data_IF_419221565055
#
_entry.id   IF_419221565055
#
_cell.length_a   1.000
_cell.length_b   1.000
_cell.length_c   1.000
_cell.angle_alpha   90.00
_cell.angle_beta   90.00
_cell.angle_gamma   90.00
#
_symmetry.space_group_name_H-M   'P 1'
#
loop_
_entity.id
_entity.type
_entity.pdbx_description
1 polymer ?
#
# COMPACT_ATOMS: atom_id res chain seq x y z
N UNK A 1 6.99 34.15 15.60
CA UNK A 1 8.13 34.04 14.50
C UNK A 1 9.12 33.43 14.92
N UNK A 2 9.83 32.55 14.25
CA UNK A 2 10.98 31.32 13.75
C UNK A 2 10.59 30.26 13.74
N UNK A 3 10.44 30.26 12.32
CA UNK A 3 11.14 29.78 11.43
C UNK A 3 12.29 28.96 11.52
N UNK A 4 12.28 27.62 11.51
CA UNK A 4 13.00 26.66 10.18
C UNK A 4 14.62 26.37 10.67
N UNK A 5 15.33 25.49 10.24
CA UNK A 5 15.46 24.94 9.20
C UNK A 5 15.77 23.70 8.38
N UNK A 6 15.46 23.38 7.23
CA UNK A 6 15.56 21.94 6.90
C UNK A 6 17.09 21.68 6.76
N UNK A 7 17.10 20.29 6.64
CA UNK A 7 18.65 19.57 6.35
C UNK A 7 19.01 19.72 4.58
N UNK A 8 19.13 20.51 4.19
CA UNK A 8 19.97 20.69 2.43
C UNK A 8 21.51 20.26 2.66
N UNK A 9 21.62 18.78 2.20
CA UNK A 9 22.74 18.29 1.58
C UNK A 9 23.08 18.10 0.51
N UNK A 10 22.90 18.97 -0.62
CA UNK A 10 23.58 19.01 -1.53
C UNK A 10 25.23 19.12 -1.72
N UNK A 11 26.05 18.12 -2.13
CA UNK A 11 27.03 18.76 -2.89
C UNK A 11 28.53 17.76 -2.18
N UNK A 12 29.01 17.12 -3.50
CA UNK A 12 30.28 16.49 -3.89
C UNK A 12 30.16 15.78 -5.17
N UNK A 13 30.02 16.55 -6.26
CA UNK A 13 31.24 16.86 -7.13
C UNK A 13 31.71 15.73 -7.63
N UNK A 14 31.28 15.75 -9.10
CA UNK A 14 32.25 15.53 -10.36
C UNK A 14 33.76 14.54 -10.47
N UNK A 15 33.51 12.95 -10.73
CA UNK A 15 34.51 12.40 -11.45
C UNK A 15 34.05 11.73 -12.67
N UNK A 16 34.12 12.94 -13.71
CA UNK A 16 34.11 11.92 -15.38
C UNK A 16 35.34 11.15 -15.60
N UNK A 17 34.67 10.16 -16.05
CA UNK A 17 36.06 9.27 -16.43
C UNK A 17 35.35 8.47 -17.80
N UNK A 18 35.40 9.06 -19.17
CA UNK A 18 35.21 8.01 -20.16
C UNK A 18 35.83 6.82 -20.32
N UNK A 19 35.63 5.90 -20.72
CA UNK A 19 35.99 4.65 -21.33
C UNK A 19 36.12 4.66 -22.50
N UNK A 20 37.11 5.41 -23.09
CA UNK A 20 37.85 5.31 -24.76
C UNK A 20 37.43 3.76 -25.16
N UNK A 21 37.38 3.41 -26.16
CA UNK A 21 37.73 1.92 -26.86
C UNK A 21 38.14 2.24 -28.28
N UNK A 22 39.10 2.41 -29.34
CA UNK A 22 39.16 2.64 -30.08
C UNK A 22 38.78 1.42 -31.35
N UNK A 23 38.51 2.11 -32.36
CA UNK A 23 38.55 1.53 -33.58
C UNK A 23 40.49 1.53 -34.27
N UNK A 24 41.11 0.97 -35.21
CA UNK A 24 40.16 0.82 -36.37
C UNK A 24 40.62 -0.90 -36.76
N UNK A 25 40.92 -1.00 -38.34
CA UNK A 25 40.50 -0.69 -39.59
C UNK A 25 39.87 -2.02 -40.32
N UNK A 26 38.98 -1.26 -40.98
CA UNK A 26 38.88 -2.24 -42.54
C UNK A 26 39.67 -3.05 -43.61
N UNK A 27 39.33 -3.80 -44.48
CA UNK A 27 38.44 -4.13 -45.38
C UNK A 27 38.91 -5.58 -45.98
N UNK A 28 38.70 -6.08 -47.53
CA UNK A 28 37.37 -5.85 -47.97
C UNK A 28 36.76 -7.16 -48.52
N UNK A 29 35.54 -7.20 -49.44
CA UNK A 29 35.14 -7.95 -50.33
C UNK A 29 34.90 -9.45 -50.83
N UNK A 30 33.38 -9.56 -50.85
CA UNK A 30 33.95 -10.86 -52.02
C UNK A 30 32.35 -11.72 -51.77
N UNK A 31 31.18 -11.45 -52.62
CA UNK A 31 30.11 -12.90 -53.46
C UNK A 31 29.27 -13.23 -52.15
N UNK A 32 27.95 -12.82 -53.11
CA UNK A 32 26.83 -13.47 -53.11
C UNK A 32 26.61 -14.67 -53.77
N UNK A 33 24.94 -14.75 -53.52
CA UNK A 33 23.84 -15.34 -53.61
C UNK A 33 22.30 -15.34 -52.99
N UNK A 34 21.22 -16.10 -53.46
CA UNK A 34 20.21 -15.22 -53.34
C UNK A 34 19.90 -17.12 -52.66
N UNK A 35 18.41 -16.42 -51.88
CA UNK A 35 17.02 -16.71 -51.73
C UNK A 35 17.02 -18.55 -50.96
N UNK A 36 15.79 -19.14 -50.63
CA UNK A 36 15.23 -18.60 -49.23
C UNK A 36 15.24 -20.14 -48.62
N UNK A 37 13.98 -19.85 -47.39
CA UNK A 37 14.29 -20.92 -46.58
C UNK A 37 13.32 -21.43 -45.55
N UNK A 38 11.94 -20.76 -45.09
CA UNK A 38 11.71 -20.54 -44.09
C UNK A 38 10.88 -21.91 -43.72
N UNK A 39 11.96 -22.27 -42.46
CA UNK A 39 12.12 -23.38 -41.54
C UNK A 39 11.15 -23.30 -40.36
N UNK A 40 10.09 -23.63 -40.06
CA UNK A 40 9.41 -23.82 -38.39
C UNK A 40 10.34 -23.47 -37.48
N UNK A 41 9.79 -22.50 -36.57
CA UNK A 41 10.67 -22.35 -34.90
C UNK A 41 9.42 -23.34 -34.29
N UNK A 42 9.93 -24.60 -33.52
CA UNK A 42 9.43 -24.63 -32.74
C UNK A 42 9.18 -24.47 -31.25
N UNK A 43 7.68 -23.18 -31.13
CA UNK A 43 7.44 -22.72 -29.96
C UNK A 43 8.23 -23.27 -28.89
N UNK A 44 9.07 -22.46 -28.35
CA UNK A 44 9.90 -22.52 -26.93
C UNK A 44 8.17 -22.59 -26.32
N UNK A 45 7.85 -23.88 -25.74
CA UNK A 45 6.37 -23.77 -24.84
C UNK A 45 7.76 -23.59 -23.32
N UNK A 46 7.50 -22.63 -23.14
CA UNK A 46 7.80 -22.16 -21.57
C UNK A 46 7.66 -23.24 -20.41
N UNK A 47 8.66 -23.52 -20.52
CA UNK A 47 8.24 -24.60 -19.52
C UNK A 47 7.88 -24.14 -18.07
N UNK A 48 6.74 -24.67 -17.28
CA UNK A 48 6.04 -23.17 -15.88
C UNK A 48 6.66 -24.52 -15.14
N UNK A 49 7.90 -24.03 -14.62
CA UNK A 49 8.18 -24.47 -13.29
C UNK A 49 7.33 -24.08 -12.52
N UNK A 50 6.69 -24.92 -11.33
CA UNK A 50 6.33 -24.93 -10.60
C UNK A 50 6.47 -24.00 -9.44
N UNK A 51 6.47 -22.31 -9.72
CA UNK A 51 7.02 -21.56 -8.83
C UNK A 51 5.81 -21.66 -7.57
N UNK A 52 6.74 -21.89 -6.60
CA UNK A 52 6.60 -22.41 -4.80
C UNK A 52 5.48 -21.01 -4.39
N UNK A 53 4.02 -21.49 -4.47
CA UNK A 53 3.24 -20.69 -4.11
C UNK A 53 3.82 -19.69 -2.57
N UNK A 54 4.43 -18.50 -2.90
CA UNK A 54 4.83 -18.24 -1.85
C UNK A 54 3.91 -17.65 -1.03
N UNK A 55 2.93 -17.99 0.44
CA UNK A 55 2.04 -17.39 0.79
C UNK A 55 1.64 -15.84 0.48
N UNK A 56 0.56 -15.11 0.42
CA UNK A 56 0.30 -13.83 0.23
C UNK A 56 0.44 -12.98 0.93
N UNK A 57 1.81 -12.15 1.31
CA UNK A 57 2.03 -11.39 2.59
C UNK A 57 0.83 -10.17 2.18
N UNK A 58 0.43 -10.37 3.48
CA UNK A 58 -1.09 -9.12 3.71
C UNK A 58 -0.07 -7.49 4.50
N UNK A 59 0.07 -6.65 3.89
CA UNK A 59 0.69 -5.49 4.43
C UNK A 59 -0.19 -5.11 5.07
N UNK A 60 0.41 -4.23 6.69
CA UNK A 60 -0.71 -3.18 7.60
C UNK A 60 -0.73 -1.58 6.43
N UNK A 61 -2.10 -1.08 7.44
CA UNK A 61 -2.25 -0.08 6.48
C UNK A 61 -0.79 1.03 6.75
N UNK A 62 -0.31 1.23 7.98
CA UNK A 62 0.90 1.53 7.87
C UNK A 62 1.69 1.58 6.98
N UNK A 63 2.35 0.18 6.75
CA UNK A 63 3.08 -0.57 5.35
C UNK A 63 2.74 -0.19 4.41
N UNK A 64 1.05 0.00 3.59
CA UNK A 64 0.71 0.51 2.47
C UNK A 64 0.80 1.97 2.27
N UNK A 65 1.06 2.99 3.53
CA UNK A 65 0.86 4.45 3.37
C UNK A 65 2.94 4.86 3.19
N UNK A 66 3.62 3.38 3.73
CA UNK A 66 5.01 3.46 3.88
C UNK A 66 5.85 3.08 2.56
N UNK A 67 4.91 2.16 1.84
CA UNK A 67 4.96 1.58 0.43
C UNK A 67 4.93 2.98 -0.56
N UNK A 68 3.39 4.18 -0.38
CA UNK A 68 3.29 5.21 -1.00
C UNK A 68 4.13 6.12 -0.99
N UNK A 69 5.02 6.61 0.39
CA UNK A 69 5.65 7.35 0.49
C UNK A 69 7.27 6.84 -0.48
N UNK A 70 7.40 5.61 -0.32
CA UNK A 70 8.57 5.29 -0.89
C UNK A 70 8.43 5.55 -2.82
N UNK A 71 7.49 4.93 -2.80
CA UNK A 71 6.78 5.15 -4.67
C UNK A 71 7.29 6.73 -4.90
N UNK A 72 6.87 7.70 -4.17
CA UNK A 72 6.70 8.91 -4.24
C UNK A 72 8.21 9.67 -4.38
N UNK A 73 9.06 8.59 -3.95
CA UNK A 73 10.37 9.17 -4.15
C UNK A 73 11.16 8.72 -5.45
N UNK A 74 11.81 10.32 -5.83
CA UNK A 74 11.81 9.89 -7.33
C UNK A 74 12.61 8.67 -7.94
N UNK A 75 14.04 8.32 -6.95
CA UNK A 75 14.58 7.45 -7.50
C UNK A 75 14.51 5.61 -7.39
N UNK A 76 12.87 5.55 -7.02
CA UNK A 76 12.51 4.22 -6.68
C UNK A 76 11.89 3.38 -7.75
N UNK A 77 12.01 2.33 -8.31
CA UNK A 77 11.45 1.64 -9.33
C UNK A 77 10.41 0.90 -8.80
N UNK A 78 9.20 0.28 -9.32
CA UNK A 78 7.97 -0.51 -8.61
C UNK A 78 8.66 -2.00 -8.13
N UNK A 79 9.42 -2.30 -8.85
CA UNK A 79 10.74 -3.48 -8.73
C UNK A 79 11.41 -3.82 -7.06
N UNK A 80 11.87 -2.16 -6.99
CA UNK A 80 12.37 -1.71 -5.63
C UNK A 80 12.13 -1.94 -4.65
N UNK A 81 10.59 -1.04 -5.01
CA UNK A 81 9.51 -0.95 -3.33
C UNK A 81 9.14 -2.60 -3.55
N UNK A 82 8.69 -3.38 -4.44
CA UNK A 82 8.19 -4.45 -4.38
C UNK A 82 9.09 -5.40 -2.97
N UNK A 83 10.14 -5.28 -4.01
CA UNK A 83 11.37 -6.50 -2.81
C UNK A 83 12.09 -5.69 -1.44
N UNK A 84 11.87 -4.36 -0.85
CA UNK A 84 11.84 -4.13 -0.18
C UNK A 84 10.70 -4.26 1.01
N UNK A 85 9.14 -4.44 0.65
CA UNK A 85 8.15 -4.66 1.24
C UNK A 85 7.87 -6.38 1.10
N UNK A 86 8.64 -7.28 0.55
CA UNK A 86 8.98 -8.99 0.31
C UNK A 86 7.43 -9.28 -0.08
N UNK A 87 6.71 -8.23 -1.39
CA UNK A 87 5.75 -8.30 -2.00
C UNK A 87 5.90 -8.28 -3.76
N UNK A 88 4.51 -8.61 -4.13
CA UNK A 88 4.90 -8.98 -5.58
C UNK A 88 5.09 -7.66 -6.23
N UNK A 89 5.22 -7.27 -7.36
CA UNK A 89 5.38 -6.00 -8.56
C UNK A 89 3.71 -5.75 -8.56
N UNK A 90 2.45 -6.61 -9.05
CA UNK A 90 1.69 -6.68 -8.98
C UNK A 90 1.13 -6.28 -7.76
N UNK A 91 1.17 -6.47 -6.69
CA UNK A 91 0.51 -6.23 -5.37
C UNK A 91 0.89 -4.50 -4.85
N UNK A 92 2.41 -4.53 -5.06
CA UNK A 92 2.76 -2.55 -5.47
C UNK A 92 2.39 -2.20 -6.09
N UNK A 93 1.48 -2.34 -7.29
CA UNK A 93 1.16 -1.14 -8.57
C UNK A 93 -0.09 -1.39 -8.01
N UNK A 94 -1.00 -2.44 -7.45
CA UNK A 94 -2.34 -2.49 -7.31
C UNK A 94 -2.60 -1.26 -5.67
N UNK A 95 -1.43 -1.56 -5.18
CA UNK A 95 -1.45 -0.52 -3.72
C UNK A 95 -1.25 1.06 -4.51
N UNK A 96 -0.21 1.23 -5.36
CA UNK A 96 -0.03 2.49 -6.05
C UNK A 96 -1.30 3.29 -6.46
N UNK A 97 -2.39 2.39 -6.86
CA UNK A 97 -3.45 3.02 -7.50
C UNK A 97 -4.57 2.48 -6.45
N UNK A 98 -4.37 2.54 -5.70
CA UNK A 98 -5.29 2.35 -4.25
C UNK A 98 -5.07 3.70 -3.37
N UNK A 99 -4.13 4.82 -3.61
CA UNK A 99 -3.26 5.76 -3.05
C UNK A 99 -4.49 6.40 -2.68
N UNK A 100 -5.41 6.88 -3.14
CA UNK A 100 -6.57 8.03 -2.09
C UNK A 100 -7.64 7.17 -0.87
N UNK A 101 -7.61 5.87 -1.78
CA UNK A 101 -8.54 5.36 -0.16
C UNK A 101 -7.48 4.65 0.73
N UNK A 102 -5.98 4.59 0.50
CA UNK A 102 -5.05 3.85 1.67
C UNK A 102 -5.01 5.50 2.20
N UNK A 103 -4.64 6.82 1.97
CA UNK A 103 -4.95 7.94 2.11
C UNK A 103 -5.75 8.36 3.42
N UNK A 104 -6.78 8.57 3.06
CA UNK A 104 -8.47 8.51 3.03
C UNK A 104 -8.81 7.86 4.86
N UNK A 105 -8.41 6.15 4.60
CA UNK A 105 -8.16 5.19 5.17
C UNK A 105 -7.37 5.46 6.64
N UNK A 106 -6.04 6.32 6.12
CA UNK A 106 -5.14 6.72 7.22
C UNK A 106 -5.29 8.13 8.12
N UNK A 107 -6.79 8.78 7.22
CA UNK A 107 -6.60 10.27 8.37
C UNK A 107 -8.06 10.39 9.17
N UNK A 108 -8.60 8.59 8.43
CA UNK A 108 -10.04 8.54 9.51
C UNK A 108 -9.32 8.05 11.01
N UNK A 109 -8.02 8.29 11.56
CA UNK A 109 -7.70 7.57 12.49
C UNK A 109 -7.77 5.97 12.31
N UNK A 110 -8.28 5.03 11.40
CA UNK A 110 -8.50 3.93 11.60
C UNK A 110 -7.20 2.84 11.90
N UNK A 111 -7.16 1.81 12.38
CA UNK A 111 -6.15 1.46 13.35
C UNK A 111 -5.45 1.10 12.24
N UNK A 112 -3.63 1.88 12.46
CA UNK A 112 -2.75 1.40 11.53
C UNK A 112 -1.64 0.11 11.38
N UNK A 113 -2.36 -0.97 12.40
CA UNK A 113 -1.41 -2.04 12.09
C UNK A 113 -2.55 -3.29 11.32
N UNK A 114 -3.78 -2.63 10.97
CA UNK A 114 -4.92 -3.38 10.55
C UNK A 114 -4.30 -3.97 9.04
N UNK A 115 -4.47 -4.98 9.06
CA UNK A 115 -3.87 -5.89 7.89
C UNK A 115 -5.20 -5.71 6.48
N UNK A 116 -6.23 -5.85 6.73
CA UNK A 116 -8.01 -5.78 6.11
C UNK A 116 -8.83 -4.73 6.79
N UNK A 117 -9.67 -4.50 5.84
CA UNK A 117 -10.55 -3.15 6.38
C UNK A 117 -11.68 -4.45 6.33
N UNK A 118 -12.31 -4.65 7.67
CA UNK A 118 -13.43 -6.02 7.63
C UNK A 118 -14.80 -4.97 8.56
N UNK A 119 -15.55 -4.60 7.65
CA UNK A 119 -16.72 -3.76 8.27
C UNK A 119 -17.79 -4.92 9.10
N UNK A 120 -18.27 -4.24 9.98
CA UNK A 120 -18.94 -5.38 11.15
C UNK A 120 -20.38 -5.14 11.04
N UNK A 121 -21.30 -6.16 11.13
CA UNK A 121 -22.54 -5.75 11.15
C UNK A 121 -22.95 -4.65 12.05
N UNK A 122 -23.43 -3.25 10.91
CA UNK A 122 -23.82 -2.21 11.63
C UNK A 122 -23.02 -0.99 11.63
N UNK A 123 -22.12 -1.18 10.15
CA UNK A 123 -21.05 -0.25 10.45
C UNK A 123 -21.81 1.25 10.31
N UNK A 124 -22.62 1.81 10.14
CA UNK A 124 -23.48 3.03 10.02
C UNK A 124 -23.36 3.63 11.14
N UNK A 125 -23.77 2.35 12.53
CA UNK A 125 -23.92 2.67 13.89
C UNK A 125 -22.37 2.92 14.45
N UNK A 126 -21.20 2.10 13.79
CA UNK A 126 -20.05 2.19 14.46
C UNK A 126 -19.28 3.54 14.05
N UNK A 127 -19.51 4.21 12.91
CA UNK A 127 -18.90 5.11 12.48
C UNK A 127 -19.74 6.52 12.99
N UNK A 128 -20.92 6.50 13.36
CA UNK A 128 -21.65 7.37 13.72
C UNK A 128 -21.20 7.41 15.54
N UNK A 129 -21.22 5.67 16.34
CA UNK A 129 -20.47 6.37 17.42
C UNK A 129 -19.06 6.09 17.82
N UNK A 130 -18.04 5.93 16.52
CA UNK A 130 -16.63 6.52 16.22
C UNK A 130 -16.59 8.30 16.28
N UNK A 131 -18.00 8.93 15.72
CA UNK A 131 -17.76 10.15 15.56
C UNK A 131 -18.26 10.95 17.22
N UNK A 132 -18.86 10.03 17.55
CA UNK A 132 -19.45 10.47 19.14
C UNK A 132 -18.80 10.35 20.06
N UNK A 133 -18.05 9.18 20.01
CA UNK A 133 -16.73 8.92 20.95
C UNK A 133 -16.09 10.21 20.69
N UNK A 134 -15.74 10.37 19.49
CA UNK A 134 -14.60 12.20 19.71
C UNK A 134 -14.98 12.76 19.96
N UNK A 135 -15.91 13.40 19.54
CA UNK A 135 -16.45 14.54 20.63
C UNK A 135 -16.64 14.41 21.92
N UNK A 136 -17.19 13.55 22.09
CA UNK A 136 -16.93 12.76 23.60
C UNK A 136 -15.71 13.21 24.56
N UNK A 137 -14.87 12.63 23.87
CA UNK A 137 -13.25 12.70 24.63
C UNK A 137 -12.74 14.13 24.38
N UNK A 138 -13.07 14.76 23.13
CA UNK A 138 -12.50 16.03 22.83
C UNK A 138 -13.01 17.42 23.94
N UNK A 139 -14.34 16.93 24.72
CA UNK A 139 -15.17 17.13 26.12
C UNK A 139 -14.63 16.89 27.07
N UNK A 140 -13.50 15.74 27.41
CA UNK A 140 -12.92 15.56 28.32
C UNK A 140 -13.87 14.29 29.20
N UNK A 141 -15.23 14.10 28.38
CA UNK A 141 -15.72 12.98 29.22
C UNK A 141 -14.91 11.63 29.13
N UNK A 142 -15.37 10.50 30.77
CA UNK A 142 -14.93 9.59 30.84
C UNK A 142 -15.71 8.83 30.28
N UNK A 143 -15.66 7.87 28.87
CA UNK A 143 -16.06 6.77 28.28
C UNK A 143 -16.22 5.28 28.81
N UNK A 144 -17.05 4.72 29.49
CA UNK A 144 -16.63 3.11 30.07
C UNK A 144 -17.62 2.65 28.72
N UNK A 145 -17.07 1.08 28.83
CA UNK A 145 -17.73 0.27 28.17
C UNK A 145 -19.42 0.22 28.11
N UNK A 146 -20.16 -0.13 29.53
CA UNK A 146 -21.38 0.16 29.07
C UNK A 146 -21.73 1.19 28.76
N UNK A 147 -21.28 2.33 28.69
CA UNK A 147 -21.60 4.06 27.88
C UNK A 147 -21.29 3.60 26.69
N UNK A 148 -20.56 3.25 25.88
CA UNK A 148 -20.28 3.28 24.68
C UNK A 148 -22.02 1.98 24.08
N UNK A 149 -21.71 0.84 24.93
CA UNK A 149 -23.15 -0.21 24.67
C UNK A 149 -24.42 0.49 24.00
N UNK A 150 -25.19 1.33 25.40
CA UNK A 150 -25.97 1.97 25.26
C UNK A 150 -25.88 3.24 24.43
N UNK A 151 -24.66 4.17 23.91
CA UNK A 151 -25.48 4.72 22.90
C UNK A 151 -25.01 4.41 21.64
N UNK A 152 -24.32 2.94 21.15
CA UNK A 152 -24.44 2.36 20.04
C UNK A 152 -26.08 1.39 20.06
N UNK A 153 -26.58 1.58 20.83
CA UNK A 153 -27.94 1.13 20.73
C UNK A 153 -29.45 2.11 20.58
N UNK A 154 -28.93 3.21 20.92
CA UNK A 154 -29.51 4.51 21.13
C UNK A 154 -29.16 5.24 19.12
N UNK A 155 -28.23 5.12 18.60
CA UNK A 155 -28.10 5.59 17.76
C UNK A 155 -28.26 4.46 16.44
N UNK A 156 -28.37 2.55 17.06
CA UNK A 156 -29.17 1.82 16.16
C UNK A 156 -30.58 2.31 16.31
N UNK A 157 -31.52 2.21 17.18
CA UNK A 157 -32.85 3.14 16.94
C UNK A 157 -33.29 4.00 16.46
N UNK A 158 -32.33 4.94 16.30
CA UNK A 158 -32.29 6.03 15.41
C UNK A 158 -32.61 6.03 14.40
N UNK A 159 -31.70 5.55 13.73
CA UNK A 159 -31.33 4.68 12.04
C UNK A 159 -32.21 3.92 11.68
N UNK A 160 -33.50 3.40 12.39
CA UNK A 160 -34.36 1.98 12.34
C UNK A 160 -33.42 0.47 12.52
N UNK A 161 -32.38 0.51 12.47
CA UNK A 161 -31.19 -0.56 12.76
C UNK A 161 -31.56 -2.06 13.93
N UNK A 162 -32.19 -2.74 13.67
CA UNK A 162 -32.29 -4.17 14.65
C UNK A 162 -30.42 -4.48 15.35
N UNK A 163 -30.08 -3.93 16.04
CA UNK A 163 -28.55 -4.10 16.56
C UNK A 163 -28.56 -3.98 18.04
N UNK A 164 -27.95 -5.23 17.97
CA UNK A 164 -27.59 -5.05 19.63
C UNK A 164 -25.78 -5.25 19.87
N UNK A 165 -25.68 -4.21 21.36
CA UNK A 165 -24.50 -4.28 21.58
C UNK A 165 -23.69 -4.99 22.25
N UNK A 166 -23.23 -6.12 21.51
CA UNK A 166 -22.69 -7.31 22.62
C UNK A 166 -21.51 -7.04 23.08
N UNK A 167 -21.07 -7.76 24.13
CA UNK A 167 -19.56 -7.51 24.42
C UNK A 167 -18.55 -7.61 23.58
N UNK A 168 -18.73 -8.94 22.78
CA UNK A 168 -18.12 -9.31 21.58
C UNK A 168 -17.53 -8.24 20.64
N UNK A 169 -18.94 -7.48 20.77
CA UNK A 169 -19.08 -6.30 18.98
C UNK A 169 -18.22 -5.36 19.95
N UNK A 170 -18.54 -5.27 20.82
CA UNK A 170 -17.70 -3.77 21.44
C UNK A 170 -16.13 -4.22 21.67
N UNK A 171 -15.61 -5.22 22.00
CA UNK A 171 -14.42 -5.78 22.16
C UNK A 171 -13.65 -5.40 20.87
N UNK A 172 -14.40 -6.02 19.33
CA UNK A 172 -14.41 -5.71 18.15
C UNK A 172 -14.06 -4.60 17.79
N UNK A 173 -15.46 -3.35 17.93
CA UNK A 173 -15.23 -2.07 17.64
C UNK A 173 -13.95 -1.11 17.97
N UNK A 174 -13.49 -1.27 19.18
CA UNK A 174 -12.63 -0.87 20.40
C UNK A 174 -11.31 -1.61 19.35
N UNK A 175 -10.96 -2.81 19.11
CA UNK A 175 -10.18 -3.03 18.27
C UNK A 175 -9.54 -2.28 17.06
N UNK A 176 -10.57 -1.89 16.33
CA UNK A 176 -10.75 -0.88 15.33
C UNK A 176 -10.69 0.11 15.13
N UNK A 177 -11.04 0.79 16.20
CA UNK A 177 -11.24 2.07 16.66
C UNK A 177 -9.95 2.64 17.25
N UNK A 178 -8.88 2.29 17.83
CA UNK A 178 -7.65 2.48 18.92
C UNK A 178 -7.37 3.70 19.02
#
# INVERSE_FOLDING_TARGET
GSACPKPEVVLKLERGEEPHLGDPPAAPTGGSLQAPGTVDSPRRRLSGCPAATSKRKELSLADRVKLLQALESSSASLSSVAKLFGISKSQAGRIGRCREQILADWRTNANPLRKRKREGKGGEVEDALFAWCRQALARGERLSGPILKAKAEELALSSGRDFEATDGWLCRWKTRHN
#
